data_IF_178414566734
#
_entry.id   IF_178414566734
#
_cell.length_a   1.000
_cell.length_b   1.000
_cell.length_c   1.000
_cell.angle_alpha   90.00
_cell.angle_beta   90.00
_cell.angle_gamma   90.00
#
_symmetry.space_group_name_H-M   'P 1'
#
loop_
_entity.id
_entity.type
_entity.pdbx_description
1 polymer ?
#
# COMPACT_ATOMS: atom_id res chain seq x y z
N UNK A 1 -56.50 23.86 5.07
CA UNK A 1 -55.36 23.02 4.06
C UNK A 1 -55.56 21.63 4.15
N UNK A 2 -56.16 20.84 3.03
CA UNK A 2 -56.29 19.65 2.78
C UNK A 2 -55.03 19.07 2.33
N UNK A 3 -54.63 18.19 3.65
CA UNK A 3 -53.43 17.53 3.38
C UNK A 3 -53.98 15.89 2.75
N UNK A 4 -52.69 16.19 1.36
CA UNK A 4 -53.04 14.41 0.63
C UNK A 4 -51.97 13.62 1.57
N UNK A 5 -52.65 13.04 1.66
CA UNK A 5 -52.19 11.27 2.29
C UNK A 5 -51.66 10.87 1.14
N UNK A 6 -50.32 9.49 1.37
CA UNK A 6 -49.61 9.15 0.01
C UNK A 6 -51.36 8.05 -0.15
N UNK A 7 -51.37 7.28 -1.40
CA UNK A 7 -51.43 6.24 -1.51
C UNK A 7 -51.02 5.16 -1.21
N UNK A 8 -51.54 3.97 -1.29
CA UNK A 8 -51.03 2.20 -0.62
C UNK A 8 -49.87 2.29 -2.01
N UNK A 9 -50.53 2.22 -3.63
CA UNK A 9 -50.37 1.69 -4.69
C UNK A 9 -48.75 2.36 -4.53
N UNK A 10 -48.70 3.81 -4.58
CA UNK A 10 -47.41 4.80 -4.37
C UNK A 10 -46.53 4.31 -3.10
N UNK A 11 -46.62 4.47 -2.71
CA UNK A 11 -45.91 3.33 -1.47
C UNK A 11 -45.34 2.13 -2.03
N UNK A 12 -46.17 1.35 -2.29
CA UNK A 12 -45.79 -0.21 -2.93
C UNK A 12 -44.98 0.18 -4.47
N UNK A 13 -45.09 0.46 -5.74
CA UNK A 13 -44.09 0.79 -6.31
C UNK A 13 -42.91 1.03 -6.03
N UNK A 14 -42.69 2.19 -5.43
CA UNK A 14 -41.73 2.90 -4.77
C UNK A 14 -41.03 1.96 -4.29
N UNK A 15 -41.76 1.14 -2.92
CA UNK A 15 -40.51 0.36 -2.94
C UNK A 15 -40.22 -1.38 -3.33
N UNK A 16 -41.03 -1.53 -4.56
CA UNK A 16 -40.44 -2.37 -5.47
C UNK A 16 -39.45 -2.52 -6.69
N UNK A 17 -39.45 -0.33 -6.67
CA UNK A 17 -37.98 -0.30 -7.57
C UNK A 17 -37.19 -0.19 -6.71
N UNK A 18 -37.34 0.18 -5.21
CA UNK A 18 -35.77 0.31 -4.56
C UNK A 18 -35.35 -1.12 -4.36
N UNK A 19 -36.35 -2.21 -4.18
CA UNK A 19 -35.91 -3.72 -4.13
C UNK A 19 -35.06 -4.17 -5.42
N UNK A 20 -35.88 -3.78 -6.81
CA UNK A 20 -35.00 -3.96 -7.43
C UNK A 20 -33.44 -3.10 -7.96
N UNK A 21 -33.28 -2.17 -7.65
CA UNK A 21 -31.85 -1.55 -7.49
C UNK A 21 -31.06 -1.66 -6.45
N UNK A 22 -31.30 -2.18 -5.57
CA UNK A 22 -30.57 -2.93 -4.41
C UNK A 22 -30.44 -4.07 -4.78
N UNK A 23 -30.87 -4.79 -5.20
CA UNK A 23 -30.21 -6.34 -5.85
C UNK A 23 -29.36 -6.16 -6.99
N UNK A 24 -29.00 -5.76 -8.16
CA UNK A 24 -27.95 -5.19 -9.36
C UNK A 24 -27.41 -4.47 -8.36
N UNK A 25 -27.96 -3.23 -7.53
CA UNK A 25 -26.69 -2.20 -7.00
C UNK A 25 -25.44 -3.00 -6.11
N UNK A 26 -25.87 -3.56 -5.10
CA UNK A 26 -24.88 -4.53 -4.28
C UNK A 26 -23.43 -5.50 -4.87
N UNK A 27 -23.75 -6.27 -5.64
CA UNK A 27 -23.34 -7.22 -6.73
C UNK A 27 -21.97 -6.34 -7.05
N UNK A 28 -22.37 -5.32 -7.89
CA UNK A 28 -21.81 -4.41 -9.08
C UNK A 28 -20.75 -3.60 -8.09
N UNK A 29 -21.14 -3.29 -6.58
CA UNK A 29 -20.51 -2.07 -5.99
C UNK A 29 -19.67 -2.77 -5.21
N UNK A 30 -19.23 -4.00 -5.23
CA UNK A 30 -18.49 -4.92 -4.42
C UNK A 30 -17.38 -4.96 -5.00
N UNK A 31 -17.63 -5.40 -6.20
CA UNK A 31 -16.36 -5.57 -7.44
C UNK A 31 -15.38 -4.38 -7.71
N UNK A 32 -16.26 -2.48 -7.44
CA UNK A 32 -15.53 -1.29 -7.52
C UNK A 32 -14.71 -1.11 -6.50
N UNK A 33 -15.34 -1.47 -5.06
CA UNK A 33 -14.26 -1.35 -3.94
C UNK A 33 -13.30 -2.40 -4.24
N UNK A 34 -13.06 -3.69 -4.42
CA UNK A 34 -12.14 -4.26 -4.67
C UNK A 34 -10.61 -4.00 -5.67
N UNK A 35 -11.27 -3.67 -6.26
CA UNK A 35 -10.47 -3.05 -7.98
C UNK A 35 -10.06 -1.91 -7.75
N UNK A 36 -10.88 -1.05 -6.78
CA UNK A 36 -9.99 0.54 -5.96
C UNK A 36 -9.21 0.27 -4.83
N UNK A 37 -9.03 -1.12 -4.32
CA UNK A 37 -8.26 -1.25 -3.27
C UNK A 37 -7.08 -2.01 -3.79
N UNK A 38 -7.00 -2.83 -4.90
CA UNK A 38 -5.85 -2.70 -5.58
C UNK A 38 -5.39 -1.97 -6.42
N UNK A 39 -5.88 -0.42 -6.77
CA UNK A 39 -5.60 0.49 -7.63
C UNK A 39 -4.75 0.79 -6.42
N UNK A 40 -4.81 1.43 -5.67
CA UNK A 40 -4.58 1.87 -4.11
C UNK A 40 -3.06 1.12 -3.75
N UNK A 41 -3.17 -0.09 -3.39
CA UNK A 41 -1.40 -0.59 -3.37
C UNK A 41 -0.73 -0.55 -4.16
N UNK A 42 -1.61 -0.42 -5.62
CA UNK A 42 -0.16 -0.33 -6.51
C UNK A 42 -0.11 1.17 -6.70
N UNK A 43 -0.75 1.96 -6.81
CA UNK A 43 -0.58 3.95 -6.38
C UNK A 43 0.55 3.78 -4.73
N UNK A 44 0.33 3.26 -3.96
CA UNK A 44 1.12 3.34 -2.80
C UNK A 44 2.37 2.49 -2.97
N UNK A 45 2.89 1.69 -3.89
CA UNK A 45 4.20 1.26 -4.17
C UNK A 45 4.47 2.16 -4.99
N UNK A 46 4.01 2.58 -6.16
CA UNK A 46 4.40 3.71 -6.89
C UNK A 46 5.19 5.14 -6.30
N UNK A 47 4.46 5.32 -5.54
CA UNK A 47 4.88 6.66 -4.49
C UNK A 47 5.98 6.79 -3.64
N UNK A 48 5.76 4.98 -3.04
CA UNK A 48 6.91 5.21 -1.68
C UNK A 48 8.20 4.55 -3.07
N UNK A 49 8.55 3.91 -3.95
CA UNK A 49 9.67 4.06 -5.05
C UNK A 49 9.48 5.48 -5.18
N UNK A 50 9.07 6.23 -5.98
CA UNK A 50 9.22 7.40 -6.57
C UNK A 50 9.82 8.73 -5.10
N UNK A 51 9.21 8.25 -4.01
CA UNK A 51 10.02 9.23 -2.82
C UNK A 51 11.10 8.85 -2.32
N UNK A 52 11.15 7.08 -2.14
CA UNK A 52 13.01 6.99 -1.96
C UNK A 52 13.83 7.35 -3.08
N UNK A 53 13.60 7.07 -4.06
CA UNK A 53 14.31 7.53 -5.36
C UNK A 53 14.59 9.11 -5.38
N UNK A 54 13.61 9.51 -5.39
CA UNK A 54 13.90 11.71 -5.12
C UNK A 54 14.53 11.83 -3.97
N UNK A 55 14.73 11.17 -2.85
CA UNK A 55 15.38 11.29 -2.05
C UNK A 55 16.57 11.22 -1.72
N UNK A 56 16.94 10.16 -2.21
CA UNK A 56 17.99 9.59 -2.42
C UNK A 56 18.83 10.55 -3.54
N UNK A 57 17.98 11.22 -4.47
CA UNK A 57 18.65 11.54 -5.41
C UNK A 57 19.09 13.14 -5.02
N UNK A 58 18.57 13.69 -3.69
CA UNK A 58 18.85 15.01 -3.05
C UNK A 58 20.58 14.89 -1.95
N UNK A 59 20.46 13.79 -1.95
CA UNK A 59 21.82 12.97 -1.61
C UNK A 59 22.96 13.43 -2.48
N UNK A 60 22.68 12.75 -3.68
CA UNK A 60 23.81 12.58 -4.85
C UNK A 60 23.75 14.18 -5.37
N UNK A 61 23.19 15.03 -5.39
CA UNK A 61 22.90 16.46 -5.29
C UNK A 61 23.68 17.36 -4.67
N UNK A 62 23.72 17.22 -3.04
CA UNK A 62 24.72 17.13 -2.36
C UNK A 62 24.28 17.91 -1.11
N UNK A 63 22.96 17.87 -1.36
CA UNK A 63 21.92 18.28 0.14
C UNK A 63 22.23 17.41 1.04
N UNK A 64 22.17 18.05 2.27
CA UNK A 64 22.60 18.13 3.51
C UNK A 64 21.31 16.78 4.15
N UNK A 65 20.38 16.93 4.67
CA UNK A 65 19.53 16.24 4.79
C UNK A 65 18.28 15.79 3.85
N UNK A 66 17.67 14.38 3.86
CA UNK A 66 16.69 13.86 3.12
C UNK A 66 15.84 13.11 3.72
N UNK A 67 14.41 12.62 3.07
CA UNK A 67 13.84 12.04 3.91
C UNK A 67 12.97 12.48 5.28
N UNK A 68 12.62 14.18 4.51
CA UNK A 68 11.82 15.14 5.97
C UNK A 68 12.73 15.58 6.99
N UNK A 69 14.36 15.23 7.00
CA UNK A 69 14.99 15.64 7.70
C UNK A 69 15.57 14.38 8.95
N UNK A 70 15.02 13.58 8.14
CA UNK A 70 14.76 11.90 9.08
C UNK A 70 16.43 11.32 8.92
N UNK A 71 17.07 11.75 7.52
CA UNK A 71 18.64 10.92 6.76
C UNK A 71 19.02 12.14 6.91
N UNK A 72 20.39 11.72 7.27
CA UNK A 72 21.63 12.96 7.31
C UNK A 72 22.13 11.44 6.26
N UNK A 73 22.15 12.87 4.65
CA UNK A 73 23.17 11.77 3.83
C UNK A 73 24.17 11.72 3.40
N UNK A 74 24.85 11.79 4.46
CA UNK A 74 26.43 11.06 4.90
C UNK A 74 26.31 9.74 5.36
N UNK A 75 24.99 9.71 6.41
CA UNK A 75 24.92 8.63 6.87
C UNK A 75 23.84 7.53 5.88
N UNK A 76 23.70 7.68 4.62
CA UNK A 76 22.84 6.38 3.94
C UNK A 76 23.22 5.14 3.48
N UNK A 77 24.42 5.05 3.42
CA UNK A 77 24.85 3.72 3.74
C UNK A 77 25.95 3.51 4.57
N UNK A 78 25.88 4.31 5.92
CA UNK A 78 26.26 3.29 7.42
C UNK A 78 25.66 2.29 7.57
N UNK A 79 26.52 1.33 7.99
CA UNK A 79 26.08 -0.14 8.66
C UNK A 79 25.35 0.09 10.11
N UNK A 80 23.97 0.13 10.05
CA UNK A 80 23.05 -0.46 11.32
C UNK A 80 22.51 -1.22 11.86
N UNK A 81 22.97 -2.33 12.54
CA UNK A 81 22.05 -3.66 13.11
C UNK A 81 22.62 -4.78 12.00
N UNK A 82 23.90 -4.24 11.76
CA UNK A 82 24.33 -5.28 10.95
C UNK A 82 24.25 -5.21 9.10
N UNK A 83 23.17 -4.05 8.39
CA UNK A 83 22.98 -3.53 7.47
C UNK A 83 23.38 -2.60 7.11
N UNK A 84 24.16 -2.12 5.72
CA UNK A 84 24.31 -0.74 5.02
C UNK A 84 22.93 -0.41 4.76
N UNK A 85 22.83 0.74 4.59
CA UNK A 85 21.14 1.46 4.71
C UNK A 85 20.00 1.61 5.04
N UNK A 86 20.38 0.65 6.04
CA UNK A 86 19.00 0.20 7.75
C UNK A 86 18.82 1.42 7.93
N UNK A 87 19.51 2.57 7.62
CA UNK A 87 19.00 4.27 8.32
C UNK A 87 18.36 5.08 7.15
N UNK A 88 18.47 4.71 6.35
CA UNK A 88 17.46 5.02 4.51
C UNK A 88 16.43 4.58 4.83
N UNK A 89 16.20 3.68 4.95
CA UNK A 89 14.58 2.57 5.12
C UNK A 89 14.49 2.86 6.42
N UNK A 90 15.25 2.91 7.48
CA UNK A 90 13.89 3.41 9.16
C UNK A 90 13.84 5.06 8.63
N UNK A 91 14.65 6.05 8.02
CA UNK A 91 14.07 7.29 7.67
C UNK A 91 12.71 7.50 6.46
N UNK A 92 12.84 6.95 5.78
CA UNK A 92 11.76 6.45 5.22
C UNK A 92 10.28 6.05 4.97
N UNK A 93 10.29 4.94 6.10
CA UNK A 93 9.36 4.45 6.93
C UNK A 93 8.98 5.12 7.74
N UNK A 94 9.84 6.21 8.43
CA UNK A 94 9.36 7.47 9.57
C UNK A 94 8.70 8.45 8.50
N UNK A 95 9.17 9.13 7.43
CA UNK A 95 9.07 10.36 6.88
C UNK A 95 7.29 9.59 5.61
N UNK A 96 6.96 8.61 5.51
CA UNK A 96 6.00 7.62 5.26
C UNK A 96 4.97 7.07 6.19
N UNK A 97 5.31 7.37 7.03
CA UNK A 97 4.03 6.91 7.80
C UNK A 97 2.69 7.04 7.92
N UNK A 98 2.09 8.19 6.83
CA UNK A 98 0.83 8.69 6.73
C UNK A 98 0.23 8.06 5.50
N UNK A 99 0.70 6.73 5.25
CA UNK A 99 0.22 6.35 3.68
C UNK A 99 -0.94 4.99 4.12
N UNK A 100 -1.74 4.78 4.22
CA UNK A 100 -3.05 4.02 4.31
C UNK A 100 -2.95 2.58 3.46
N UNK A 101 -3.07 1.92 4.14
CA UNK A 101 -3.69 0.42 3.41
C UNK A 101 -5.05 0.42 3.87
N UNK A 102 -5.22 0.05 2.77
CA UNK A 102 -7.27 -0.15 2.61
C UNK A 102 -7.90 -1.87 2.86
N UNK A 103 -7.02 -2.55 3.27
CA UNK A 103 -7.44 -3.31 3.59
C UNK A 103 -7.03 -3.60 4.82
N UNK A 104 -6.58 -3.47 5.71
CA UNK A 104 -6.38 -3.21 7.25
C UNK A 104 -7.85 -2.43 8.11
N UNK A 105 -8.35 -3.04 8.19
CA UNK A 105 -9.78 -2.73 9.14
C UNK A 105 -9.26 -2.18 10.62
N UNK A 106 -8.47 -1.82 10.80
CA UNK A 106 -7.45 -0.92 12.21
C UNK A 106 -7.67 -2.08 13.01
N UNK A 107 -8.30 -3.80 13.19
CA UNK A 107 -8.59 -4.58 14.42
C UNK A 107 -6.80 -4.81 14.52
N UNK A 108 -6.44 -5.33 15.63
CA UNK A 108 -5.17 -5.87 15.79
C UNK A 108 -3.84 -4.60 16.02
N UNK A 109 -2.78 -5.06 16.73
CA UNK A 109 -1.98 -4.12 16.82
C UNK A 109 -1.75 -3.66 15.82
N UNK A 110 -1.35 -2.34 16.05
CA UNK A 110 -0.97 -1.23 14.40
C UNK A 110 -0.03 -1.60 14.10
N UNK A 111 -0.51 -2.21 13.08
CA UNK A 111 0.97 -2.56 11.74
C UNK A 111 1.29 -1.36 10.89
N UNK A 112 2.29 -0.83 11.07
CA UNK A 112 2.71 0.15 10.12
C UNK A 112 2.75 -0.22 8.80
N UNK A 113 1.82 0.73 8.01
CA UNK A 113 1.65 0.23 6.34
C UNK A 113 2.49 0.35 5.62
N UNK A 114 3.76 0.69 6.09
CA UNK A 114 5.50 0.58 5.64
C UNK A 114 5.59 0.24 6.46
N UNK A 115 6.42 -1.07 6.49
CA UNK A 115 7.24 -2.18 7.40
C UNK A 115 8.68 -1.99 6.79
N UNK A 116 9.74 -1.89 7.49
CA UNK A 116 10.73 -2.88 7.83
C UNK A 116 10.70 -4.10 7.57
N UNK A 117 11.42 -5.04 6.26
CA UNK A 117 11.20 -6.18 6.13
C UNK A 117 12.43 -6.83 6.91
N UNK A 118 11.75 -7.30 8.25
CA UNK A 118 12.56 -8.55 8.80
C UNK A 118 11.53 -9.44 9.47
N UNK A 119 10.74 -9.46 8.98
CA UNK A 119 9.51 -10.83 9.33
C UNK A 119 7.99 -10.74 8.64
N UNK A 120 8.25 -9.89 6.84
CA UNK A 120 7.32 -10.55 6.45
C UNK A 120 8.16 -10.26 4.70
N UNK A 121 8.20 -11.71 4.28
CA UNK A 121 8.45 -11.62 3.03
C UNK A 121 7.70 -11.28 1.69
N UNK A 122 6.60 -10.34 2.19
CA UNK A 122 4.96 -10.53 1.19
C UNK A 122 4.66 -11.62 0.54
N UNK A 123 4.56 -12.88 1.29
CA UNK A 123 4.06 -14.13 0.85
C UNK A 123 3.23 -14.95 1.28
N UNK A 124 2.31 -14.26 2.38
CA UNK A 124 1.44 -14.50 2.75
C UNK A 124 -0.01 -13.21 2.39
N UNK A 125 -1.51 -13.93 2.84
CA UNK A 125 -2.91 -13.01 2.91
C UNK A 125 -2.57 -11.85 4.01
N UNK A 126 -1.98 -12.43 4.75
CA UNK A 126 -1.34 -10.74 6.22
C UNK A 126 -0.70 -9.68 5.86
N UNK A 127 -0.34 -10.08 4.49
CA UNK A 127 0.44 -8.90 4.11
C UNK A 127 0.22 -7.64 2.93
N UNK A 128 -1.10 -8.08 2.53
CA UNK A 128 -1.93 -7.27 1.30
C UNK A 128 -1.96 -6.18 1.87
N UNK A 129 -1.79 -5.09 0.74
CA UNK A 129 -1.99 -4.00 0.54
C UNK A 129 -0.36 -2.88 1.67
N UNK A 130 0.18 -3.97 1.95
CA UNK A 130 1.52 -3.43 2.48
C UNK A 130 2.27 -3.25 1.71
N UNK A 131 3.33 -2.22 1.68
CA UNK A 131 4.58 -1.84 1.34
C UNK A 131 5.93 -2.44 2.05
N UNK A 132 6.15 -2.95 1.35
CA UNK A 132 7.91 -3.85 2.41
C UNK A 132 8.87 -2.86 1.50
N UNK A 133 9.73 -2.65 3.03
CA UNK A 133 10.81 -2.33 2.19
C UNK A 133 12.35 -2.76 2.92
N UNK A 134 13.23 -3.57 2.16
CA UNK A 134 14.34 -4.51 3.20
C UNK A 134 15.39 -3.70 1.85
N UNK A 135 16.81 -3.72 2.70
CA UNK A 135 17.97 -3.45 2.32
C UNK A 135 18.79 -4.61 2.05
N UNK A 136 19.59 -5.01 1.21
CA UNK A 136 20.58 -5.33 1.16
C UNK A 136 21.77 -4.90 0.28
N UNK A 137 23.08 -4.89 1.14
CA UNK A 137 23.88 -3.92 0.81
C UNK A 137 23.65 -2.36 0.35
N UNK A 138 24.03 -2.06 -0.62
CA UNK A 138 22.90 -0.56 -1.23
C UNK A 138 22.41 -1.04 -2.13
N UNK A 139 21.25 -1.88 -2.02
CA UNK A 139 20.00 -1.88 -2.82
C UNK A 139 19.38 -1.87 -1.83
N UNK A 140 18.20 -1.14 -1.96
CA UNK A 140 16.80 -1.24 -1.62
C UNK A 140 16.47 -1.83 -2.66
N UNK A 141 14.95 -3.17 -2.00
CA UNK A 141 14.18 -3.84 -2.27
C UNK A 141 12.93 -2.73 -2.31
N UNK A 142 11.69 -2.57 -2.66
CA UNK A 142 9.92 -2.17 -2.28
C UNK A 142 9.48 -3.08 -3.17
N UNK A 143 9.00 -3.76 -2.14
CA UNK A 143 8.08 -4.74 -2.51
C UNK A 143 6.16 -5.00 -1.67
N UNK A 144 5.43 -5.05 -2.96
CA UNK A 144 3.94 -4.94 -2.64
C UNK A 144 3.14 -6.18 -2.96
N UNK A 145 2.64 -6.77 -2.23
CA UNK A 145 1.51 -7.72 -2.08
C UNK A 145 -0.05 -6.71 -2.46
N UNK A 146 -0.29 -6.94 -3.91
CA UNK A 146 -1.74 -6.23 -4.35
C UNK A 146 -2.83 -7.05 -4.44
N UNK A 147 -2.96 -8.26 -4.50
CA UNK A 147 -3.49 -9.26 -4.26
C UNK A 147 -3.23 -10.83 -3.89
N UNK A 148 -4.55 -11.06 -3.51
CA UNK A 148 -4.47 -12.65 -2.54
C UNK A 148 -3.45 -13.34 -3.52
N UNK A 149 -2.78 -14.11 -2.78
CA UNK A 149 -1.98 -15.33 -3.00
C UNK A 149 -0.45 -14.85 -4.06
N UNK A 150 -0.05 -13.61 -3.04
CA UNK A 150 1.14 -13.62 -3.25
C UNK A 150 2.41 -14.42 -3.16
N UNK A 151 2.32 -15.68 -2.84
CA UNK A 151 3.92 -16.67 -2.50
C UNK A 151 4.48 -16.76 -2.67
N UNK A 152 5.74 -16.49 -2.19
CA UNK A 152 7.00 -16.41 -2.75
C UNK A 152 7.32 -17.90 -2.84
N UNK A 153 7.91 -18.31 -4.59
CA UNK A 153 9.05 -19.23 -4.41
C UNK A 153 8.26 -20.60 -4.84
N UNK A 154 7.22 -20.44 -5.03
CA UNK A 154 6.51 -21.56 -6.19
C UNK A 154 6.62 -21.39 -7.41
N UNK A 155 7.09 -22.01 -8.34
CA UNK A 155 6.96 -22.01 -10.08
C UNK A 155 5.91 -21.66 -10.42
N UNK A 156 5.59 -19.93 -10.27
CA UNK A 156 4.58 -19.52 -11.00
C UNK A 156 4.90 -18.85 -12.32
N UNK A 157 3.80 -19.91 -13.12
CA UNK A 157 3.86 -19.13 -14.87
C UNK A 157 4.47 -17.75 -14.83
N UNK A 158 5.40 -17.37 -15.70
CA UNK A 158 5.98 -16.25 -15.83
C UNK A 158 4.28 -15.13 -16.16
N UNK A 159 4.12 -13.98 -15.46
CA UNK A 159 2.94 -13.20 -15.79
C UNK A 159 1.87 -13.36 -14.61
N UNK A 160 2.37 -14.23 -13.53
CA UNK A 160 1.27 -14.07 -12.57
C UNK A 160 1.43 -13.73 -11.24
N UNK A 161 2.41 -12.57 -10.88
CA UNK A 161 2.83 -12.67 -9.49
C UNK A 161 1.91 -11.41 -8.99
N UNK A 162 1.11 -11.55 -8.02
CA UNK A 162 -0.21 -10.36 -7.84
C UNK A 162 1.13 -9.21 -6.55
N UNK A 163 1.97 -9.55 -7.06
CA UNK A 163 3.13 -8.82 -6.70
C UNK A 163 4.02 -7.50 -7.30
N UNK A 164 4.11 -6.36 -6.79
CA UNK A 164 5.25 -5.29 -7.00
C UNK A 164 6.37 -5.43 -6.54
N UNK A 165 7.48 -5.13 -7.45
CA UNK A 165 9.05 -5.52 -6.84
C UNK A 165 9.85 -4.29 -7.69
N UNK A 166 10.70 -3.39 -6.82
CA UNK A 166 11.18 -2.75 -7.28
C UNK A 166 12.37 -2.27 -6.71
N UNK A 167 13.80 -2.06 -7.63
CA UNK A 167 15.08 -1.71 -6.35
C UNK A 167 15.45 -0.93 -6.90
N UNK A 168 15.96 0.11 -5.71
CA UNK A 168 16.76 1.31 -6.17
C UNK A 168 18.08 1.13 -5.10
N UNK A 169 19.11 1.76 -5.95
CA UNK A 169 20.36 1.82 -5.69
C UNK A 169 20.83 2.93 -4.42
N UNK A 170 21.61 3.16 -3.86
CA UNK A 170 22.43 3.50 -2.44
C UNK A 170 23.64 4.82 -2.91
N UNK A 171 23.68 4.08 -4.23
CA UNK A 171 25.14 4.88 -5.03
C UNK A 171 24.55 6.30 -5.58
#
# INVERSE_FOLDING_TARGET
>A
MKQRGFTLIELLVVVAIIGILAAVGVNTFSGFQEKAKVSTHKSNHILVVKYISTEIMKCVIGVEKAMDGNLKCSERLDVHEGKAGLKTVNAAITALSDIKNPDWDGVGPAKKEIAPNNSRDATGNGDLGFVNIDVSGSIISVITCYKIDCKAGTTSKPGTTNKLINYITLE
#
